data_IF_857919112797
#
_entry.id   IF_857919112797
#
_cell.length_a   1.000
_cell.length_b   1.000
_cell.length_c   1.000
_cell.angle_alpha   90.00
_cell.angle_beta   90.00
_cell.angle_gamma   90.00
#
_symmetry.space_group_name_H-M   'P 1'
#
loop_
_entity.id
_entity.type
_entity.pdbx_description
1 polymer ?
#
# COMPACT_ATOMS: atom_id res chain seq x y z
N UNK A 1 25.18 -17.78 -10.98
CA UNK A 1 23.92 -17.03 -11.59
C UNK A 1 23.75 -16.11 -10.69
N UNK A 2 24.11 -14.94 -10.50
CA UNK A 2 24.05 -13.94 -9.23
C UNK A 2 22.34 -13.70 -9.26
N UNK A 3 21.75 -13.34 -7.86
CA UNK A 3 21.04 -13.20 -7.13
C UNK A 3 19.91 -12.37 -7.82
N UNK A 4 20.69 -11.27 -8.53
CA UNK A 4 19.58 -10.36 -9.30
C UNK A 4 19.03 -10.45 -10.62
N UNK A 5 19.70 -11.85 -11.08
CA UNK A 5 19.19 -12.25 -12.35
C UNK A 5 17.81 -13.37 -12.38
N UNK A 6 17.74 -13.66 -10.85
CA UNK A 6 16.88 -14.07 -10.32
C UNK A 6 15.68 -13.66 -10.05
N UNK A 7 16.20 -12.60 -9.59
CA UNK A 7 14.78 -11.62 -9.31
C UNK A 7 14.37 -10.94 -10.27
N UNK A 8 14.78 -10.34 -10.95
CA UNK A 8 14.39 -9.88 -12.44
C UNK A 8 13.43 -10.96 -13.35
N UNK A 9 13.99 -12.33 -12.97
CA UNK A 9 13.31 -13.33 -13.51
C UNK A 9 11.58 -13.52 -13.40
N UNK A 10 11.86 -13.76 -12.11
CA UNK A 10 10.94 -14.08 -11.32
C UNK A 10 9.72 -12.79 -10.82
N UNK A 11 10.00 -11.42 -11.49
CA UNK A 11 9.46 -9.97 -11.42
C UNK A 11 8.73 -10.21 -12.83
N UNK A 12 9.70 -10.57 -14.12
CA UNK A 12 9.40 -10.66 -15.57
C UNK A 12 7.98 -12.17 -15.73
N UNK A 13 8.69 -12.66 -14.86
CA UNK A 13 7.23 -14.28 -14.62
C UNK A 13 6.04 -14.02 -14.21
N UNK A 14 5.91 -12.90 -13.44
CA UNK A 14 4.44 -12.76 -12.32
C UNK A 14 4.00 -12.05 -13.12
N UNK A 15 5.06 -10.86 -14.08
CA UNK A 15 4.07 -9.84 -14.86
C UNK A 15 3.43 -10.70 -16.09
N UNK A 16 4.18 -11.32 -16.39
CA UNK A 16 3.60 -12.22 -17.85
C UNK A 16 2.74 -13.13 -17.29
N UNK A 17 2.67 -14.35 -16.11
CA UNK A 17 1.11 -14.63 -15.58
C UNK A 17 -0.07 -13.86 -15.88
N UNK A 18 0.34 -12.70 -14.57
CA UNK A 18 -0.56 -11.40 -14.37
C UNK A 18 -1.08 -10.97 -15.67
N UNK A 19 -0.70 -11.07 -16.85
CA UNK A 19 -1.26 -10.73 -18.31
C UNK A 19 -2.13 -11.35 -18.96
N UNK A 20 -1.96 -12.84 -18.25
CA UNK A 20 -2.45 -14.20 -19.42
C UNK A 20 -4.26 -14.28 -18.81
N UNK A 21 -4.26 -14.08 -17.17
CA UNK A 21 -5.47 -14.13 -16.62
C UNK A 21 -6.76 -12.77 -17.13
N UNK A 22 -6.02 -12.26 -18.05
CA UNK A 22 -6.67 -11.28 -18.18
C UNK A 22 -7.89 -10.73 -19.06
N UNK A 23 -8.07 -11.80 -20.09
CA UNK A 23 -8.87 -12.10 -21.67
C UNK A 23 -10.41 -11.80 -21.44
N UNK A 24 -10.87 -11.56 -19.94
CA UNK A 24 -12.29 -11.74 -20.19
C UNK A 24 -13.35 -10.35 -19.55
N UNK A 25 -12.67 -9.67 -18.54
CA UNK A 25 -13.49 -8.47 -18.03
C UNK A 25 -13.20 -7.19 -17.61
N UNK A 26 -13.97 -6.22 -17.89
CA UNK A 26 -13.43 -4.61 -17.65
C UNK A 26 -13.36 -4.16 -16.29
N UNK A 27 -11.89 -5.45 -15.71
CA UNK A 27 -11.38 -4.92 -14.16
C UNK A 27 -10.38 -3.99 -14.55
N UNK A 28 -9.73 -2.86 -14.22
CA UNK A 28 -8.42 -2.33 -14.24
C UNK A 28 -7.43 -2.77 -14.18
N UNK A 29 -6.57 -2.57 -15.08
CA UNK A 29 -5.15 -3.27 -14.72
C UNK A 29 -4.41 -3.02 -13.60
N UNK A 30 -4.52 -1.67 -13.22
CA UNK A 30 -3.98 -1.31 -11.84
C UNK A 30 -4.87 -0.42 -11.39
N UNK A 31 -4.87 0.26 -10.10
CA UNK A 31 -5.22 1.09 -9.41
C UNK A 31 -4.04 2.03 -9.03
N UNK A 32 -3.92 3.55 -9.36
CA UNK A 32 -2.72 4.15 -8.82
C UNK A 32 -3.35 5.10 -7.99
N UNK A 33 -2.89 4.80 -6.43
CA UNK A 33 -3.05 6.08 -5.68
C UNK A 33 -1.98 7.06 -5.35
N UNK A 34 -2.40 8.32 -5.03
CA UNK A 34 -1.44 9.37 -4.65
C UNK A 34 -2.08 10.19 -3.24
N UNK A 35 -1.60 10.41 -2.68
CA UNK A 35 -2.10 11.09 -1.39
C UNK A 35 -1.39 11.49 -0.34
N UNK A 36 -1.56 12.08 0.98
CA UNK A 36 -0.81 12.39 1.77
C UNK A 36 -0.98 11.00 3.33
N UNK A 37 0.24 10.37 3.83
CA UNK A 37 0.18 9.37 5.19
C UNK A 37 0.88 10.23 5.85
N UNK A 38 0.00 10.08 7.57
CA UNK A 38 0.29 10.74 8.52
C UNK A 38 0.35 9.06 9.31
N UNK A 39 1.12 9.57 10.15
CA UNK A 39 1.64 8.25 11.39
C UNK A 39 1.99 8.53 12.76
N UNK A 40 1.56 8.10 13.72
CA UNK A 40 1.98 8.17 15.34
C UNK A 40 2.32 7.21 15.79
N UNK A 41 3.80 7.28 16.45
CA UNK A 41 4.24 6.26 17.00
C UNK A 41 3.38 6.49 18.19
N UNK A 42 3.11 5.41 19.26
CA UNK A 42 2.30 5.12 20.59
C UNK A 42 4.10 5.20 21.43
N UNK A 43 5.15 4.93 21.33
CA UNK A 43 5.77 4.68 22.01
C UNK A 43 6.99 6.44 22.06
N UNK A 44 6.99 6.97 21.09
CA UNK A 44 7.36 8.16 21.19
C UNK A 44 6.73 9.08 21.78
N UNK A 45 5.17 8.79 20.89
CA UNK A 45 4.19 10.17 21.21
C UNK A 45 3.99 11.18 19.84
N UNK A 46 5.23 10.69 18.83
CA UNK A 46 5.70 11.97 17.76
C UNK A 46 4.63 11.14 16.29
N UNK A 47 4.47 12.28 16.01
CA UNK A 47 3.32 12.56 14.79
C UNK A 47 4.11 12.80 13.57
N UNK A 48 4.01 11.74 12.40
CA UNK A 48 5.03 12.55 11.21
C UNK A 48 3.66 12.43 9.89
N UNK A 49 4.33 12.96 8.86
CA UNK A 49 3.52 13.65 7.87
C UNK A 49 4.25 13.16 6.65
N UNK A 50 3.53 13.05 5.12
CA UNK A 50 4.39 12.83 4.34
C UNK A 50 3.37 12.30 2.55
N UNK A 51 3.96 12.87 1.70
CA UNK A 51 3.10 12.62 0.45
C UNK A 51 3.29 11.10 0.43
N UNK A 52 2.63 9.73 -0.21
CA UNK A 52 1.91 8.48 -0.66
C UNK A 52 2.10 8.92 -1.87
N UNK A 53 2.62 7.64 -2.48
CA UNK A 53 2.34 7.13 -3.83
C UNK A 53 2.08 4.77 -3.72
N UNK A 54 1.09 4.11 -4.66
CA UNK A 54 0.52 2.95 -4.13
C UNK A 54 0.36 2.95 -5.77
N UNK A 55 0.74 1.46 -5.74
CA UNK A 55 -0.26 0.80 -6.87
C UNK A 55 -0.53 -1.11 -6.39
N UNK A 56 -1.98 -0.37 -6.80
CA UNK A 56 -2.35 -1.92 -6.17
C UNK A 56 -2.86 -2.72 -7.83
N UNK A 57 -2.81 -4.06 -7.49
CA UNK A 57 -2.93 -4.88 -8.66
C UNK A 57 -4.20 -6.19 -8.16
N UNK A 58 -5.07 -6.05 -8.87
CA UNK A 58 -6.09 -7.43 -8.44
C UNK A 58 -5.46 -8.53 -9.31
N UNK A 59 -5.41 -9.37 -8.51
CA UNK A 59 -4.68 -11.04 -8.81
C UNK A 59 -5.21 -11.86 -8.76
N UNK A 60 -6.75 -11.91 -7.85
CA UNK A 60 -7.58 -13.06 -8.17
C UNK A 60 -9.01 -12.31 -7.64
N UNK A 61 -10.12 -12.33 -9.13
CA UNK A 61 -10.91 -10.88 -8.69
C UNK A 61 -12.03 -11.49 -7.29
N UNK A 62 -12.41 -10.09 -7.03
CA UNK A 62 -13.02 -9.86 -5.60
C UNK A 62 -12.43 -10.88 -4.87
N UNK A 63 -11.26 -11.28 -4.43
CA UNK A 63 -10.49 -11.97 -3.55
C UNK A 63 -9.42 -11.50 -3.24
N UNK A 64 -8.50 -11.28 -3.94
CA UNK A 64 -7.13 -10.91 -3.61
C UNK A 64 -6.47 -9.69 -4.37
N UNK A 65 -5.96 -8.92 -4.09
CA UNK A 65 -5.48 -7.67 -4.41
C UNK A 65 -4.25 -7.36 -3.80
N UNK A 66 -2.86 -7.27 -4.19
CA UNK A 66 -1.84 -6.95 -3.96
C UNK A 66 -1.44 -5.71 -4.21
N UNK A 67 -0.90 -4.57 -3.51
CA UNK A 67 -0.62 -3.50 -2.99
C UNK A 67 0.48 -2.85 -2.82
N UNK A 68 1.64 -2.41 -3.73
CA UNK A 68 2.70 -1.60 -3.11
C UNK A 68 2.81 -0.57 -3.09
N UNK A 69 3.27 0.21 -2.16
CA UNK A 69 3.15 1.54 -1.64
C UNK A 69 4.83 2.05 -1.05
N UNK A 70 4.91 3.30 -1.66
CA UNK A 70 6.09 4.01 -0.91
C UNK A 70 5.80 5.32 -0.18
N UNK A 71 6.17 5.87 1.10
CA UNK A 71 5.27 6.69 1.55
C UNK A 71 7.19 7.66 2.80
N UNK A 72 7.37 8.64 2.02
CA UNK A 72 8.41 9.72 3.03
C UNK A 72 7.72 10.45 3.73
N UNK A 73 8.08 10.05 5.32
CA UNK A 73 7.28 10.66 6.13
C UNK A 73 8.71 11.24 6.50
N UNK A 74 7.79 13.00 7.08
CA UNK A 74 8.62 14.21 7.77
C UNK A 74 8.25 14.85 9.52
N UNK A 75 8.89 14.43 10.13
CA UNK A 75 8.82 15.42 11.21
C UNK A 75 10.12 15.84 11.56
N UNK A 76 10.22 16.83 12.33
CA UNK A 76 11.31 17.92 12.90
C UNK A 76 12.77 16.95 13.19
N UNK A 77 13.69 17.24 12.77
CA UNK A 77 15.02 16.85 12.63
C UNK A 77 15.31 15.40 11.99
N UNK A 78 13.91 15.06 11.63
CA UNK A 78 14.11 13.65 10.93
C UNK A 78 12.95 12.93 9.69
N UNK A 79 14.08 12.22 8.93
CA UNK A 79 12.70 11.97 7.80
C UNK A 79 12.93 10.06 8.11
N UNK A 80 11.87 9.72 7.32
CA UNK A 80 11.58 8.33 7.56
C UNK A 80 11.47 7.46 6.03
N UNK A 81 11.65 7.07 4.90
CA UNK A 81 10.91 6.32 4.12
C UNK A 81 10.38 4.93 4.26
N UNK A 82 9.23 4.78 3.93
CA UNK A 82 8.28 3.36 4.05
C UNK A 82 8.09 3.10 2.90
N UNK A 83 7.85 2.06 2.64
CA UNK A 83 7.76 0.78 1.78
C UNK A 83 7.08 -0.38 2.43
N UNK A 84 5.81 -1.00 1.99
CA UNK A 84 4.81 -1.53 1.86
C UNK A 84 4.61 -2.66 0.87
N UNK A 85 4.14 -3.65 1.19
CA UNK A 85 3.33 -4.73 0.52
C UNK A 85 2.41 -5.41 0.85
N UNK A 86 0.84 -4.86 0.63
CA UNK A 86 0.01 -5.76 1.31
C UNK A 86 -1.00 -6.55 0.59
N UNK A 87 -1.41 -7.63 1.17
CA UNK A 87 -2.34 -8.26 0.55
C UNK A 87 -3.78 -8.28 0.78
N UNK A 88 -4.42 -7.71 0.28
CA UNK A 88 -6.02 -7.23 0.21
C UNK A 88 -7.06 -7.86 0.02
N UNK A 89 -8.02 -7.78 0.67
CA UNK A 89 -9.27 -8.76 0.73
C UNK A 89 -10.41 -7.76 0.14
N UNK A 90 -11.18 -7.34 -1.27
CA UNK A 90 -11.61 -6.56 -1.95
C UNK A 90 -13.45 -6.74 -1.24
N UNK A 91 -13.85 -5.80 -0.84
CA UNK A 91 -15.69 -6.09 -0.88
C UNK A 91 -16.57 -5.12 -1.25
N UNK A 92 -17.02 -5.66 -2.35
CA UNK A 92 -17.71 -4.47 -3.02
C UNK A 92 -18.90 -4.03 -2.23
N UNK A 93 -19.33 -2.98 -1.83
CA UNK A 93 -20.21 -2.33 -0.63
C UNK A 93 -21.38 -2.16 -1.68
N UNK A 94 -20.62 -1.44 -2.53
CA UNK A 94 -21.94 -0.52 -4.23
C UNK A 94 -21.43 -0.21 -5.13
N UNK A 95 -21.41 0.34 -6.18
CA UNK A 95 -21.64 0.61 -7.43
C UNK A 95 -20.43 2.01 -7.21
N UNK A 96 -20.30 2.91 -6.05
CA UNK A 96 -19.62 3.99 -5.62
C UNK A 96 -18.42 3.20 -4.80
N UNK A 97 -19.03 2.64 -4.01
CA UNK A 97 -18.09 2.44 -2.34
C UNK A 97 -17.37 1.39 -2.25
N UNK A 98 -16.17 0.75 -2.12
CA UNK A 98 -15.53 -0.37 -1.84
C UNK A 98 -14.85 -0.38 -0.36
N UNK A 99 -14.55 -1.37 -0.55
CA UNK A 99 -14.00 -1.49 1.07
C UNK A 99 -13.13 -2.66 0.88
N UNK A 100 -11.97 -2.65 1.62
CA UNK A 100 -10.50 -3.65 1.67
C UNK A 100 -9.96 -3.96 2.91
N UNK A 101 -10.13 -4.86 3.41
CA UNK A 101 -8.80 -5.22 4.52
C UNK A 101 -7.94 -6.22 4.03
N UNK A 102 -6.45 -5.62 4.69
CA UNK A 102 -5.10 -5.66 4.18
C UNK A 102 -4.31 -6.33 5.53
N UNK A 103 -3.18 -7.09 4.92
CA UNK A 103 -1.54 -7.06 5.85
C UNK A 103 -0.83 -7.89 4.86
N UNK A 104 0.44 -6.91 5.48
CA UNK A 104 1.63 -7.27 4.63
C UNK A 104 2.81 -6.77 5.41
N UNK A 105 3.69 -7.23 5.33
CA UNK A 105 5.27 -6.40 5.46
C UNK A 105 5.59 -5.15 5.00
N UNK A 106 5.96 -4.57 5.66
CA UNK A 106 6.62 -3.25 5.66
C UNK A 106 8.42 -3.08 6.38
N UNK A 107 8.86 -2.11 5.15
CA UNK A 107 9.70 -1.43 5.62
C UNK A 107 10.16 -0.10 5.81
N UNK A 108 10.87 0.28 6.45
CA UNK A 108 11.08 1.64 6.97
C UNK A 108 13.16 1.12 7.08
N UNK A 109 12.54 3.09 6.82
CA UNK A 109 14.60 3.65 7.02
C UNK A 109 14.16 4.86 7.22
N UNK A 110 14.69 4.88 8.96
CA UNK A 110 15.02 6.42 8.83
C UNK A 110 16.43 7.11 9.02
N UNK A 111 16.61 8.05 8.52
CA UNK A 111 17.88 9.10 8.09
C UNK A 111 18.50 9.48 9.17
N UNK A 112 18.20 9.52 10.40
CA UNK A 112 19.04 10.10 11.46
C UNK A 112 19.04 9.42 12.67
N UNK A 113 20.12 8.26 12.64
CA UNK A 113 20.35 7.21 13.61
C UNK A 113 19.58 6.07 13.70
N UNK A 114 18.67 6.07 12.68
CA UNK A 114 17.90 4.75 12.65
C UNK A 114 18.36 4.13 11.61
N UNK A 115 18.64 2.66 11.84
CA UNK A 115 18.79 1.34 11.03
C UNK A 115 17.34 1.31 9.79
N UNK A 116 17.31 0.04 9.53
CA UNK A 116 16.42 -0.40 8.40
C UNK A 116 15.54 -0.80 9.54
N UNK A 117 14.29 -0.84 9.70
CA UNK A 117 12.89 -2.01 10.40
C UNK A 117 11.99 -3.06 9.09
N UNK A 118 11.60 -3.84 10.30
CA UNK A 118 10.47 -4.68 9.41
C UNK A 118 9.76 -4.41 10.42
N UNK A 119 8.27 -4.44 9.74
CA UNK A 119 7.22 -4.30 10.60
C UNK A 119 5.71 -5.04 9.63
N UNK A 120 5.16 -5.49 10.39
CA UNK A 120 3.92 -6.23 10.12
C UNK A 120 2.86 -5.36 9.85
N UNK A 121 2.19 -4.49 8.73
CA UNK A 121 1.18 -3.29 8.93
C UNK A 121 -0.63 -4.50 8.25
N UNK A 122 -1.32 -3.65 9.22
CA UNK A 122 -2.50 -3.70 9.33
C UNK A 122 -3.40 -2.48 8.53
N UNK A 123 -4.01 -2.96 7.14
CA UNK A 123 -5.07 -1.87 6.63
C UNK A 123 -6.33 -2.51 6.46
N UNK A 124 -6.90 -0.95 6.39
CA UNK A 124 -8.08 -1.01 5.91
C UNK A 124 -8.77 0.09 5.54
N UNK A 125 -9.06 -0.24 4.18
CA UNK A 125 -8.96 1.06 3.19
C UNK A 125 -10.83 1.37 2.64
N UNK A 126 -11.15 2.21 2.63
CA UNK A 126 -12.16 2.53 1.59
C UNK A 126 -12.40 3.36 0.04
N UNK A 127 -12.39 3.29 -0.70
CA UNK A 127 -12.45 3.71 -1.92
C UNK A 127 -13.72 4.39 -2.15
N UNK A 128 -14.07 5.29 -2.53
CA UNK A 128 -15.24 5.87 -3.09
C UNK A 128 -14.78 6.86 -4.73
N UNK A 129 -15.57 5.77 -5.13
CA UNK A 129 -15.46 6.27 -6.75
C UNK A 129 -17.01 6.97 -7.25
N UNK A 130 -16.89 8.25 -7.93
CA UNK A 130 -18.55 9.43 -7.88
C UNK A 130 -19.12 8.65 -9.05
N UNK A 131 -18.02 8.41 -10.19
CA UNK A 131 -18.25 7.66 -11.19
C UNK A 131 -18.56 6.06 -11.71
N UNK A 132 -19.50 5.48 -12.15
CA UNK A 132 -20.00 3.80 -12.53
C UNK A 132 -18.30 3.61 -13.06
N UNK A 133 -17.77 4.32 -14.06
CA UNK A 133 -16.86 3.95 -14.49
C UNK A 133 -15.50 3.71 -13.76
N UNK A 134 -15.49 4.17 -12.43
CA UNK A 134 -14.31 4.37 -11.70
C UNK A 134 -13.00 4.47 -12.25
N UNK A 135 -13.08 5.48 -12.64
CA UNK A 135 -11.74 5.61 -13.48
C UNK A 135 -10.96 6.85 -12.53
N UNK A 136 -11.67 7.71 -11.84
CA UNK A 136 -11.19 8.81 -10.46
C UNK A 136 -11.70 7.95 -9.17
N UNK A 137 -11.21 8.25 -8.15
CA UNK A 137 -12.25 8.11 -7.04
C UNK A 137 -11.29 9.06 -5.82
N UNK A 138 -11.62 8.97 -4.48
CA UNK A 138 -10.70 8.76 -3.35
C UNK A 138 -11.35 8.12 -2.47
N UNK A 139 -9.68 7.82 -1.76
CA UNK A 139 -9.50 6.89 -0.71
C UNK A 139 -9.07 7.26 0.56
N UNK A 140 -9.48 6.56 1.42
CA UNK A 140 -9.00 6.57 2.81
C UNK A 140 -8.32 5.17 3.33
N UNK A 141 -7.17 5.41 3.83
CA UNK A 141 -6.42 3.85 4.39
C UNK A 141 -5.98 3.78 5.81
N UNK A 142 -6.97 3.87 7.02
CA UNK A 142 -6.09 3.99 8.47
C UNK A 142 -5.62 2.45 8.32
N UNK A 143 -4.12 2.71 9.00
CA UNK A 143 -3.22 1.97 9.43
C UNK A 143 -3.01 1.65 10.72
N UNK A 144 -1.98 0.19 10.80
CA UNK A 144 -2.14 -0.39 12.24
C UNK A 144 -0.63 -0.97 11.83
N UNK A 145 0.75 -0.76 12.39
CA UNK A 145 2.46 -0.87 12.26
C UNK A 145 2.94 -1.31 13.50
N UNK A 146 3.47 -3.06 13.92
CA UNK A 146 3.71 -3.99 14.55
C UNK A 146 5.25 -3.56 14.39
N UNK A 147 6.20 -3.26 14.57
CA UNK A 147 7.82 -3.49 14.06
C UNK A 147 8.51 -4.82 15.04
N UNK A 148 9.16 -5.37 14.16
CA UNK A 148 9.56 -6.78 15.09
C UNK A 148 11.08 -6.47 16.06
N UNK A 149 11.40 -5.68 15.66
CA UNK A 149 13.03 -4.48 15.58
C UNK A 149 12.70 -4.28 17.29
N UNK A 150 14.11 -3.90 17.50
CA UNK A 150 13.96 -4.06 19.42
C UNK A 150 13.59 -2.47 20.08
N UNK A 151 12.25 -2.84 20.70
CA UNK A 151 11.53 -1.56 21.15
C UNK A 151 9.94 -2.31 21.06
N UNK A 152 9.70 -3.02 19.26
CA UNK A 152 8.51 -3.45 19.23
C UNK A 152 7.56 -2.44 19.88
N UNK A 153 7.93 -1.19 18.45
CA UNK A 153 7.12 -0.45 18.16
C UNK A 153 6.14 -0.78 17.37
N UNK A 154 5.04 0.48 18.07
CA UNK A 154 3.45 0.42 17.65
C UNK A 154 3.01 1.61 16.87
N UNK A 155 2.64 1.95 15.66
CA UNK A 155 1.77 3.09 15.39
C UNK A 155 0.73 2.69 14.56
N UNK A 156 -0.35 3.89 14.55
CA UNK A 156 -1.39 3.93 13.77
C UNK A 156 -0.88 5.34 12.87
N UNK A 157 -1.38 4.81 11.50
CA UNK A 157 -1.51 5.96 10.09
C UNK A 157 -2.86 5.70 9.46
N UNK A 158 -2.71 7.28 9.25
CA UNK A 158 -4.17 7.57 8.09
C UNK A 158 -3.48 7.48 6.53
N UNK A 159 -3.92 7.13 5.91
CA UNK A 159 -3.18 8.11 4.39
C UNK A 159 -4.32 7.75 3.55
N UNK A 160 -4.75 9.16 3.23
CA UNK A 160 -6.06 9.54 1.97
C UNK A 160 -5.48 10.19 0.95
N UNK A 161 -6.10 10.28 0.15
CA UNK A 161 -5.74 10.70 -1.41
C UNK A 161 -6.85 10.54 -2.48
N UNK A 162 -6.24 9.98 -3.72
CA UNK A 162 -7.35 10.14 -4.91
C UNK A 162 -6.76 8.93 -5.41
N UNK A 163 -7.90 8.15 -6.36
CA UNK A 163 -7.46 6.96 -6.84
C UNK A 163 -7.31 6.88 -8.26
N UNK A 164 -7.24 6.64 -9.15
CA UNK A 164 -7.04 6.25 -10.27
C UNK A 164 -6.99 5.13 -11.26
N UNK A 165 -7.67 4.24 -12.19
CA UNK A 165 -8.01 3.11 -12.34
C UNK A 165 -7.12 3.41 -13.97
N UNK A 166 -6.72 2.43 -13.69
CA UNK A 166 -5.84 1.93 -15.31
C UNK A 166 -6.06 0.65 -15.81
N UNK A 167 -6.86 1.24 -17.32
CA UNK A 167 -7.47 0.03 -17.77
C UNK A 167 -6.46 -0.94 -18.67
#
# INVERSE_FOLDING_TARGET
MTYRAIFVIITVFVFCLMAQLRAEEKEPFAVVELGTATERSFQEGTSSIGPSASVEFPVIKDWLEIETGISPLFRPGQSEWQADLLFKKPFTINQHVEFMIGAGPQLSYATAGGGTQIASEFALEWMIWPSKDRKFGWFVEPTYSYSFSRGHEQSIGVTSGLTIAIP
#
